data_IF_774247028456
#
_entry.id   IF_774247028456
#
_cell.length_a   1.000
_cell.length_b   1.000
_cell.length_c   1.000
_cell.angle_alpha   90.00
_cell.angle_beta   90.00
_cell.angle_gamma   90.00
#
_symmetry.space_group_name_H-M   'P 1'
#
loop_
_entity.id
_entity.type
_entity.pdbx_description
1 polymer ?
#
# COMPACT_ATOMS: atom_id res chain seq x y z
N UNK A 1 -25.33 10.24 3.28
CA UNK A 1 -23.99 9.73 3.85
C UNK A 1 -24.03 8.24 3.88
N UNK A 2 -23.40 7.55 2.91
CA UNK A 2 -23.27 6.07 3.04
C UNK A 2 -22.18 5.64 3.21
N UNK A 3 -22.14 4.49 3.89
CA UNK A 3 -20.52 3.73 3.92
C UNK A 3 -20.39 2.73 3.17
N UNK A 4 -19.11 2.46 2.96
CA UNK A 4 -18.30 1.95 1.70
C UNK A 4 -17.67 0.91 2.15
N UNK A 5 -17.53 -0.17 2.27
CA UNK A 5 -16.53 -0.82 2.48
C UNK A 5 -15.37 -1.83 1.59
N UNK A 6 -14.00 -1.96 1.75
CA UNK A 6 -13.29 -2.61 1.06
C UNK A 6 -12.93 -3.67 2.13
N UNK A 7 -13.02 -4.85 1.57
CA UNK A 7 -12.18 -6.18 2.10
C UNK A 7 -11.41 -6.95 1.10
N UNK A 8 -10.23 -6.76 2.06
CA UNK A 8 -9.17 -7.44 0.97
C UNK A 8 -8.74 -8.54 1.92
N UNK A 9 -8.50 -9.85 1.16
CA UNK A 9 -7.58 -10.97 1.17
C UNK A 9 -6.65 -11.20 0.77
N UNK A 10 -5.48 -11.73 2.05
CA UNK A 10 -4.23 -11.98 0.95
C UNK A 10 -4.19 -13.84 0.36
N UNK A 11 -4.05 -13.66 -0.53
CA UNK A 11 -4.14 -15.14 -1.57
C UNK A 11 -2.95 -15.41 -1.32
N UNK A 12 -3.32 -17.12 -0.96
CA UNK A 12 -2.23 -18.24 -0.12
C UNK A 12 -2.87 -18.23 1.10
N UNK A 13 -3.40 -17.06 1.95
CA UNK A 13 -3.89 -17.09 3.05
C UNK A 13 -4.97 -18.21 3.36
N UNK A 14 -5.05 -20.01 4.25
CA UNK A 14 -6.13 -20.33 4.47
C UNK A 14 -6.91 -19.76 5.60
N UNK A 15 -6.45 -18.36 6.35
CA UNK A 15 -7.29 -18.14 7.38
C UNK A 15 -8.25 -17.63 6.92
N UNK A 16 -9.44 -17.60 7.18
CA UNK A 16 -10.73 -17.13 6.67
C UNK A 16 -11.07 -15.62 7.61
N UNK A 17 -10.38 -15.59 8.48
CA UNK A 17 -10.53 -14.39 9.72
C UNK A 17 -9.28 -13.34 9.26
N UNK A 18 -7.99 -13.76 8.19
CA UNK A 18 -7.20 -12.74 7.34
C UNK A 18 -7.82 -11.94 6.45
N UNK A 19 -8.87 -10.92 7.16
CA UNK A 19 -9.03 -9.99 5.91
C UNK A 19 -9.58 -8.94 6.76
N UNK A 20 -8.49 -7.87 5.65
CA UNK A 20 -8.25 -6.63 6.36
C UNK A 20 -9.71 -5.94 5.66
N UNK A 21 -10.56 -4.75 6.73
CA UNK A 21 -11.37 -4.13 6.45
C UNK A 21 -11.01 -2.91 6.09
N UNK A 22 -11.36 -1.71 5.61
CA UNK A 22 -11.28 -0.26 5.35
C UNK A 22 -13.01 0.32 5.37
N UNK A 23 -13.27 1.08 6.11
CA UNK A 23 -14.25 2.05 5.70
C UNK A 23 -14.05 3.17 5.59
N UNK A 24 -15.15 3.64 4.11
CA UNK A 24 -15.42 5.28 4.18
C UNK A 24 -16.64 5.48 4.27
N UNK A 25 -17.06 6.86 5.07
CA UNK A 25 -18.52 7.18 4.66
C UNK A 25 -18.59 8.76 3.45
N UNK A 26 -19.25 7.98 2.42
CA UNK A 26 -18.92 8.90 1.11
C UNK A 26 -20.61 9.72 1.45
N UNK A 27 -20.13 11.18 1.24
CA UNK A 27 -21.77 12.00 0.78
C UNK A 27 -21.86 11.95 -0.88
N UNK A 28 -23.06 12.21 -1.71
CA UNK A 28 -23.82 12.35 -2.23
C UNK A 28 -22.75 12.14 -4.24
N UNK A 29 -22.14 13.63 -3.34
CA UNK A 29 -21.61 14.58 -4.07
C UNK A 29 -20.03 13.54 -4.56
N UNK A 30 -19.60 12.79 -3.62
CA UNK A 30 -18.51 11.92 -3.63
C UNK A 30 -18.75 10.42 -4.16
N UNK A 31 -19.66 9.82 -4.09
CA UNK A 31 -20.64 8.55 -4.32
C UNK A 31 -20.97 8.71 -6.17
N UNK A 32 -21.34 10.38 -6.60
CA UNK A 32 -21.35 10.69 -7.77
C UNK A 32 -19.79 10.89 -8.71
N UNK A 33 -19.27 10.82 -7.58
CA UNK A 33 -17.66 11.05 -8.40
C UNK A 33 -16.93 10.45 -7.74
N UNK A 34 -16.42 9.39 -7.48
CA UNK A 34 -15.54 8.60 -6.22
C UNK A 34 -13.86 9.00 -6.62
N UNK A 35 -13.31 9.27 -8.04
CA UNK A 35 -12.62 9.65 -7.75
C UNK A 35 -12.08 10.78 -7.23
N UNK A 36 -12.87 11.60 -6.94
CA UNK A 36 -12.67 13.28 -6.24
C UNK A 36 -12.60 12.95 -4.56
N UNK A 37 -12.90 11.54 -4.14
CA UNK A 37 -12.23 11.02 -2.65
C UNK A 37 -11.16 10.54 -2.46
N UNK A 38 -10.60 9.65 -3.77
CA UNK A 38 -9.35 9.15 -3.30
C UNK A 38 -8.31 9.90 -4.03
N UNK A 39 -8.60 11.19 -3.50
CA UNK A 39 -6.89 12.02 -3.41
C UNK A 39 -5.65 11.50 -3.16
N UNK A 40 -4.10 12.47 -3.22
CA UNK A 40 -3.10 11.60 -3.01
C UNK A 40 -3.19 11.41 -1.47
N UNK A 41 -3.44 12.27 -0.37
CA UNK A 41 -3.93 11.78 1.35
C UNK A 41 -4.73 10.60 1.71
N UNK A 42 -5.69 10.41 0.89
CA UNK A 42 -6.16 9.15 0.90
C UNK A 42 -5.82 7.71 0.33
N UNK A 43 -5.25 8.33 -0.43
CA UNK A 43 -3.85 6.67 -0.78
C UNK A 43 -3.03 6.48 0.05
N UNK A 44 -2.57 7.82 0.45
CA UNK A 44 -1.09 7.22 1.57
C UNK A 44 -2.13 7.29 2.51
N UNK A 45 -3.20 7.63 3.35
CA UNK A 45 -3.58 6.66 4.12
C UNK A 45 -4.05 5.23 4.23
N UNK A 46 -5.30 5.00 3.12
CA UNK A 46 -5.23 3.58 2.83
C UNK A 46 -3.60 2.81 2.63
N UNK A 47 -2.77 3.48 1.88
CA UNK A 47 -1.37 2.57 1.93
C UNK A 47 -1.37 2.01 3.30
N UNK A 48 -0.91 3.02 4.10
CA UNK A 48 -0.06 3.25 5.65
C UNK A 48 -1.22 2.14 6.56
N UNK A 49 -2.48 2.47 6.26
CA UNK A 49 -3.28 1.35 6.95
C UNK A 49 -3.34 0.22 6.78
N UNK A 50 -3.17 0.07 5.62
CA UNK A 50 -3.06 -1.65 4.46
C UNK A 50 -1.91 -2.35 5.27
N UNK A 51 -0.66 -1.24 4.87
CA UNK A 51 1.15 -2.21 5.25
C UNK A 51 0.82 -2.30 7.30
N UNK A 52 0.48 -1.65 7.66
CA UNK A 52 0.83 -1.29 9.28
C UNK A 52 -0.82 -2.57 9.94
N UNK A 53 -1.48 -3.15 9.12
CA UNK A 53 -2.21 -4.30 9.38
C UNK A 53 -2.17 -5.47 8.46
N UNK A 54 -1.43 -5.97 7.71
CA UNK A 54 -0.95 -7.19 6.81
C UNK A 54 0.78 -7.55 7.15
N UNK A 55 1.29 -6.33 7.73
CA UNK A 55 3.08 -6.98 7.46
C UNK A 55 3.05 -6.87 6.20
N UNK A 56 2.55 -6.32 5.15
CA UNK A 56 2.82 -6.54 3.35
C UNK A 56 3.10 -5.54 3.19
N UNK A 57 4.57 -5.44 2.28
CA UNK A 57 4.55 -3.57 1.33
C UNK A 57 3.35 -3.85 0.51
N UNK A 58 2.57 -2.64 0.73
CA UNK A 58 2.06 -2.04 -0.59
C UNK A 58 2.52 -1.22 -1.46
N UNK A 59 2.93 -1.38 -2.78
CA UNK A 59 3.62 -0.52 -3.99
C UNK A 59 2.81 0.03 -4.60
N UNK A 60 3.19 1.15 -5.06
CA UNK A 60 1.93 1.80 -5.61
C UNK A 60 1.09 1.32 -6.51
N UNK A 61 1.75 0.60 -7.53
CA UNK A 61 0.48 -0.23 -8.30
C UNK A 61 -0.23 -0.92 -8.03
N UNK A 62 -0.19 -1.67 -6.77
CA UNK A 62 -1.23 -2.69 -6.40
C UNK A 62 -2.08 -1.60 -5.37
N UNK A 63 -1.63 -0.48 -5.25
CA UNK A 63 -2.49 0.56 -4.10
C UNK A 63 -3.49 1.40 -5.48
N UNK A 64 -2.68 1.12 -6.50
CA UNK A 64 -3.59 1.82 -8.15
C UNK A 64 -4.76 1.05 -8.26
N UNK A 65 -3.85 -0.53 -8.13
CA UNK A 65 -5.38 -1.21 -8.36
C UNK A 65 -6.35 -1.45 -7.27
N UNK A 66 -6.11 -1.61 -6.44
CA UNK A 66 -6.63 -1.71 -5.14
C UNK A 66 -8.10 -0.47 -5.40
N UNK A 67 -7.61 0.82 -5.43
CA UNK A 67 -8.25 1.95 -5.27
C UNK A 67 -9.40 2.17 -7.04
N UNK A 68 -8.38 1.88 -7.61
CA UNK A 68 -9.15 1.52 -9.20
C UNK A 68 -10.89 0.70 -9.27
N UNK A 69 -10.35 -0.63 -8.70
CA UNK A 69 -11.19 -1.81 -8.67
C UNK A 69 -12.54 -0.94 -7.82
N UNK A 70 -12.32 -0.30 -6.89
CA UNK A 70 -12.92 0.18 -5.69
C UNK A 70 -13.75 1.43 -6.41
N UNK A 71 -13.00 2.31 -6.65
CA UNK A 71 -13.82 3.48 -7.43
C UNK A 71 -15.10 2.92 -8.55
N UNK A 72 -14.74 1.74 -9.12
CA UNK A 72 -15.45 0.68 -10.00
C UNK A 72 -16.37 0.45 -9.67
N UNK A 73 -16.35 -0.56 -8.37
CA UNK A 73 -17.65 -0.63 -7.70
C UNK A 73 -18.46 0.53 -6.90
N UNK A 74 -17.99 1.26 -6.13
CA UNK A 74 -18.30 2.64 -5.97
C UNK A 74 -19.41 3.49 -6.79
N UNK A 75 -18.87 3.68 -7.89
CA UNK A 75 -19.58 4.42 -9.17
C UNK A 75 -20.85 3.58 -9.94
N UNK A 76 -21.00 2.39 -10.14
CA UNK A 76 -21.99 1.13 -9.83
C UNK A 76 -22.65 0.75 -8.48
N UNK A 77 -22.69 1.30 -7.70
CA UNK A 77 -23.70 1.37 -6.26
C UNK A 77 -23.13 -0.07 -5.56
N UNK A 78 -22.15 -0.55 -5.46
CA UNK A 78 -21.86 -1.57 -5.11
C UNK A 78 -21.07 -1.13 -3.31
N UNK A 79 -21.70 -1.42 -2.71
CA UNK A 79 -21.36 -0.92 -0.88
C UNK A 79 -20.18 -1.30 0.16
N UNK A 80 -20.27 -3.00 -0.98
CA UNK A 80 -19.25 -3.92 -0.08
C UNK A 80 -17.74 -4.58 -1.27
N UNK A 81 -16.95 -4.13 -1.84
CA UNK A 81 -15.87 -4.60 -2.34
C UNK A 81 -15.15 -5.88 -1.64
N UNK A 82 -14.71 -6.87 -2.48
CA UNK A 82 -13.83 -7.36 -2.02
C UNK A 82 -12.69 -8.21 -3.13
N UNK A 83 -11.77 -7.76 -2.34
CA UNK A 83 -10.54 -8.36 -3.03
C UNK A 83 -9.58 -9.14 -2.61
N UNK A 84 -8.76 -10.29 -3.46
CA UNK A 84 -8.19 -11.13 -3.24
C UNK A 84 -6.68 -10.73 -3.81
N UNK A 85 -5.85 -10.19 -3.16
CA UNK A 85 -4.52 -9.56 -3.57
C UNK A 85 -3.25 -10.79 -3.09
N UNK A 86 -2.36 -10.76 -4.40
CA UNK A 86 -1.18 -11.67 -3.99
C UNK A 86 -0.12 -10.57 -3.37
N UNK A 87 0.03 -10.34 -1.89
CA UNK A 87 0.96 -9.31 -1.46
C UNK A 87 1.89 -10.08 -1.08
N UNK A 88 3.26 -9.06 -1.63
CA UNK A 88 4.61 -9.66 -0.80
C UNK A 88 4.91 -9.26 0.75
N UNK A 89 5.62 -10.29 1.08
CA UNK A 89 5.60 -9.76 2.53
C UNK A 89 6.87 -8.35 2.53
N UNK A 90 6.70 -7.74 4.06
CA UNK A 90 7.48 -6.44 3.95
C UNK A 90 8.69 -6.69 3.65
N UNK A 91 9.52 -7.68 3.79
CA UNK A 91 10.77 -7.86 3.97
C UNK A 91 11.06 -8.59 2.38
N UNK A 92 10.31 -8.33 1.51
CA UNK A 92 10.69 -8.52 0.33
C UNK A 92 11.16 -7.16 -0.30
N UNK A 93 12.56 -7.73 -0.82
CA UNK A 93 13.27 -6.66 -1.58
C UNK A 93 12.87 -6.78 -3.07
N UNK A 94 11.98 -6.37 -3.70
CA UNK A 94 10.78 -6.51 -5.24
C UNK A 94 12.50 -5.80 -6.03
N UNK A 95 13.20 -6.73 -7.02
CA UNK A 95 14.11 -6.25 -7.55
C UNK A 95 13.63 -5.39 -9.08
N UNK A 96 12.42 -5.25 -9.25
CA UNK A 96 11.82 -4.50 -10.29
C UNK A 96 11.74 -2.96 -9.71
N UNK A 97 11.36 -2.82 -8.27
CA UNK A 97 11.25 -1.60 -7.57
C UNK A 97 12.42 -0.38 -7.70
N UNK A 98 13.54 -0.82 -8.54
CA UNK A 98 14.32 0.23 -8.33
C UNK A 98 13.86 1.25 -10.28
N UNK A 99 12.81 2.00 -9.96
CA UNK A 99 12.50 3.28 -10.36
C UNK A 99 12.93 4.17 -9.22
N UNK A 100 14.21 4.51 -9.93
CA UNK A 100 15.20 5.78 -9.23
C UNK A 100 15.01 6.86 -10.00
N UNK A 101 13.53 7.58 -9.28
CA UNK A 101 13.33 8.66 -9.51
C UNK A 101 14.55 9.59 -8.66
N UNK A 102 16.05 9.46 -8.49
CA UNK A 102 16.58 10.17 -7.98
C UNK A 102 17.09 10.52 -9.31
N UNK A 103 16.98 12.46 -8.73
CA UNK A 103 17.28 13.76 -9.50
C UNK A 103 19.07 13.32 -9.91
N UNK A 104 19.87 13.15 -10.77
CA UNK A 104 20.70 12.97 -10.94
C UNK A 104 21.61 14.01 -11.10
N UNK A 105 21.73 14.50 -9.69
CA UNK A 105 22.98 15.27 -9.55
C UNK A 105 23.72 14.65 -8.38
N UNK A 106 24.85 13.82 -8.99
CA UNK A 106 25.83 13.18 -8.64
C UNK A 106 26.85 14.18 -7.49
N UNK A 107 26.99 14.58 -6.39
CA UNK A 107 27.94 15.47 -5.69
C UNK A 107 28.98 14.50 -6.34
N UNK A 108 30.44 15.35 -6.32
CA UNK A 108 31.56 15.28 -7.11
C UNK A 108 32.35 13.98 -5.58
N UNK A 109 32.60 12.43 -6.32
CA UNK A 109 33.01 11.66 -5.60
C UNK A 109 34.47 12.01 -4.72
N UNK A 110 34.54 12.41 -3.74
CA UNK A 110 35.68 12.43 -3.12
C UNK A 110 36.03 11.83 -1.84
N UNK A 111 35.71 10.73 -1.27
CA UNK A 111 36.17 10.00 -0.28
C UNK A 111 36.56 8.61 -0.47
N UNK A 112 37.75 7.77 0.15
CA UNK A 112 38.14 7.51 -0.50
C UNK A 112 37.66 5.52 0.71
N UNK A 113 37.97 4.44 -0.40
CA UNK A 113 37.15 3.23 0.06
C UNK A 113 38.27 2.49 1.22
N UNK A 114 37.16 3.34 2.46
CA UNK A 114 37.83 2.13 3.83
C UNK A 114 36.82 2.35 4.95
N UNK A 115 36.47 1.77 5.49
CA UNK A 115 35.25 2.00 6.98
C UNK A 115 33.90 1.94 6.43
N UNK A 116 32.73 1.58 5.87
CA UNK A 116 31.63 1.29 6.83
C UNK A 116 30.96 0.04 6.92
N UNK A 117 32.18 -1.10 7.28
CA UNK A 117 31.58 -2.47 7.52
C UNK A 117 32.02 -2.62 9.36
N UNK A 118 31.36 -1.80 10.07
CA UNK A 118 30.47 -2.72 11.48
C UNK A 118 29.52 -1.51 11.94
N UNK A 119 28.79 -2.08 12.58
CA UNK A 119 27.37 -1.02 13.00
C UNK A 119 25.98 -1.32 12.45
N UNK A 120 24.90 -2.07 12.83
CA UNK A 120 24.47 -2.65 13.72
C UNK A 120 23.48 -3.55 13.51
N UNK A 121 23.92 -5.30 13.81
CA UNK A 121 22.98 -6.17 13.52
C UNK A 121 23.74 -7.24 15.00
N UNK A 122 24.24 -6.84 15.57
CA UNK A 122 24.40 -7.71 17.03
C UNK A 122 24.08 -6.89 18.22
N UNK A 123 22.82 -6.79 18.82
CA UNK A 123 22.30 -7.17 19.95
C UNK A 123 21.12 -7.89 20.04
N UNK A 124 20.66 -8.77 19.79
CA UNK A 124 19.23 -9.62 20.57
C UNK A 124 20.20 -11.10 21.06
N UNK A 125 20.29 -10.42 22.78
CA UNK A 125 20.97 -11.11 23.98
C UNK A 125 19.90 -12.10 24.39
N UNK A 126 20.11 -13.37 24.22
CA UNK A 126 20.04 -14.11 25.45
C UNK A 126 21.01 -13.97 26.80
#
# INVERSE_FOLDING_TARGET
MVYYKLSIKTKGNPDPNDVFEYQVNLSKEYENAPERYFGLERKEDIQKTLENKTDCRVNSQTLNQIISEWIDDISIGYRDTTLTLDLPPLDYIDPHNFEDTGNPELPPFNLPISMVLSQICLSYRL
#
